data_IF_726425874784
#
_entry.id   IF_726425874784
#
_cell.length_a   1.000
_cell.length_b   1.000
_cell.length_c   1.000
_cell.angle_alpha   90.00
_cell.angle_beta   90.00
_cell.angle_gamma   90.00
#
_symmetry.space_group_name_H-M   'P 1'
#
loop_
_entity.id
_entity.type
_entity.pdbx_description
1 polymer ?
#
# COMPACT_ATOMS: atom_id res chain seq x y z
N UNK A 1 14.80 -11.26 -22.45
CA UNK A 1 13.22 -11.28 -22.67
C UNK A 1 12.76 -10.99 -21.48
N UNK A 2 11.99 -9.87 -21.33
CA UNK A 2 11.22 -9.43 -20.09
C UNK A 2 9.95 -10.67 -19.74
N UNK A 3 10.38 -10.79 -18.29
CA UNK A 3 9.53 -11.75 -18.11
C UNK A 3 8.61 -11.09 -16.93
N UNK A 4 7.22 -11.34 -17.19
CA UNK A 4 6.33 -11.41 -16.21
C UNK A 4 6.09 -11.86 -14.98
N UNK A 5 6.64 -13.08 -15.36
CA UNK A 5 6.74 -14.08 -13.99
C UNK A 5 6.70 -13.77 -13.14
N UNK A 6 7.41 -12.59 -12.21
CA UNK A 6 7.31 -11.83 -11.28
C UNK A 6 6.28 -11.10 -10.44
N UNK A 7 5.44 -11.13 -11.57
CA UNK A 7 4.52 -10.03 -11.30
C UNK A 7 3.54 -10.57 -10.08
N UNK A 8 3.78 -9.53 -8.74
CA UNK A 8 2.29 -10.04 -8.00
C UNK A 8 1.07 -9.75 -8.65
N UNK A 9 0.40 -10.67 -8.09
CA UNK A 9 -1.14 -10.84 -8.81
C UNK A 9 -1.90 -10.33 -6.82
N UNK A 10 -1.99 -9.28 -6.52
CA UNK A 10 -2.43 -8.89 -5.05
C UNK A 10 -4.13 -9.10 -5.18
N UNK A 11 -4.90 -9.58 -4.68
CA UNK A 11 -6.55 -9.78 -4.53
C UNK A 11 -6.82 -9.90 -3.63
N UNK A 12 -8.35 -9.43 -3.36
CA UNK A 12 -9.18 -9.43 -1.61
C UNK A 12 -8.92 -8.94 -1.19
N UNK A 13 -9.74 -8.53 0.01
CA UNK A 13 -10.11 -7.41 1.19
C UNK A 13 -10.08 -8.81 2.50
N UNK A 14 -9.26 -8.37 3.42
CA UNK A 14 -9.18 -9.09 4.32
C UNK A 14 -9.09 -8.26 5.51
N UNK A 15 -9.80 -8.88 6.97
CA UNK A 15 -9.72 -7.93 7.85
C UNK A 15 -8.77 -8.89 8.91
N UNK A 16 -8.27 -8.43 9.64
CA UNK A 16 -7.15 -9.19 10.61
C UNK A 16 -7.14 -7.94 11.68
N UNK A 17 -7.10 -8.57 13.26
CA UNK A 17 -6.34 -8.25 14.32
C UNK A 17 -4.92 -7.75 14.55
N UNK A 18 -4.46 -6.57 14.78
CA UNK A 18 -3.11 -6.58 15.28
C UNK A 18 -3.07 -7.03 16.72
N UNK A 19 -1.77 -7.88 16.71
CA UNK A 19 -1.65 -8.04 18.05
C UNK A 19 -1.18 -6.56 18.78
N UNK A 20 -1.04 -7.17 20.25
CA UNK A 20 -0.67 -5.84 21.35
C UNK A 20 0.88 -5.25 21.17
N UNK A 21 1.58 -6.30 20.15
CA UNK A 21 3.14 -5.42 19.87
C UNK A 21 2.73 -5.12 18.34
N UNK A 22 1.91 -4.68 17.69
CA UNK A 22 1.99 -3.94 16.71
C UNK A 22 1.84 -4.99 15.27
N UNK A 23 1.68 -6.11 15.65
CA UNK A 23 1.91 -7.08 14.57
C UNK A 23 0.45 -7.47 13.93
N UNK A 24 0.90 -7.77 12.58
CA UNK A 24 -0.42 -8.31 11.93
C UNK A 24 0.13 -8.98 10.52
N UNK A 25 -1.34 -10.37 10.91
CA UNK A 25 -1.08 -11.62 9.72
C UNK A 25 -1.32 -10.81 8.51
N UNK A 26 -0.99 -11.54 7.74
CA UNK A 26 -1.50 -11.44 5.97
C UNK A 26 -1.67 -12.66 5.81
N UNK A 27 -2.88 -12.76 4.81
CA UNK A 27 -3.29 -14.04 4.29
C UNK A 27 -2.42 -14.59 3.60
N UNK A 28 -2.92 -15.87 3.54
CA UNK A 28 -1.65 -17.24 3.18
C UNK A 28 -1.83 -16.65 1.25
N UNK A 29 -2.65 -16.73 0.92
CA UNK A 29 -2.55 -16.06 -0.72
C UNK A 29 -2.24 -14.91 -1.03
N UNK A 30 -2.11 -14.06 -0.09
CA UNK A 30 -1.44 -12.95 -0.48
C UNK A 30 0.55 -13.27 -0.12
N UNK A 31 0.73 -13.58 0.99
CA UNK A 31 2.23 -13.61 1.73
C UNK A 31 3.03 -14.95 0.76
N UNK A 32 2.21 -15.71 0.32
CA UNK A 32 2.58 -16.96 -0.81
C UNK A 32 3.44 -16.11 -1.61
N UNK A 33 3.22 -15.00 -2.06
CA UNK A 33 3.96 -14.21 -3.64
C UNK A 33 4.57 -13.35 -2.75
N UNK A 34 5.22 -13.58 -1.44
CA UNK A 34 6.21 -11.93 -1.24
C UNK A 34 6.96 -13.20 -0.07
N UNK A 35 7.47 -14.12 -0.52
CA UNK A 35 7.84 -14.89 0.85
C UNK A 35 9.11 -14.60 1.35
N UNK A 36 10.31 -13.46 0.81
CA UNK A 36 10.91 -12.68 1.37
C UNK A 36 10.22 -11.16 2.08
N UNK A 37 9.65 -10.76 1.79
CA UNK A 37 8.58 -9.60 2.18
C UNK A 37 8.75 -8.42 1.65
N UNK A 38 9.08 -7.59 2.07
CA UNK A 38 9.02 -6.24 1.27
C UNK A 38 9.49 -5.00 1.98
N UNK A 39 8.86 -3.57 1.80
CA UNK A 39 8.99 -2.61 2.52
C UNK A 39 7.69 -1.55 2.34
N UNK A 40 7.40 -1.77 3.70
CA UNK A 40 5.85 -0.60 3.94
C UNK A 40 6.72 0.54 4.07
N UNK A 41 5.78 1.42 3.63
CA UNK A 41 5.55 2.87 3.80
C UNK A 41 4.10 3.77 3.48
N UNK A 42 4.51 5.05 4.16
CA UNK A 42 2.80 5.76 3.85
C UNK A 42 2.77 6.11 2.25
N UNK A 43 1.05 6.12 2.57
CA UNK A 43 0.13 6.53 1.06
C UNK A 43 0.25 8.03 1.81
N UNK A 44 -0.62 8.30 0.33
CA UNK A 44 -1.11 9.63 -0.11
C UNK A 44 -2.43 9.95 1.05
N UNK A 45 -3.22 8.63 0.99
CA UNK A 45 -4.14 8.44 2.28
C UNK A 45 -3.69 8.05 3.44
N UNK A 46 -4.93 8.47 4.19
CA UNK A 46 -4.55 7.09 5.62
C UNK A 46 -4.16 5.90 6.03
N UNK A 47 -3.28 5.00 4.94
CA UNK A 47 -3.33 4.17 4.81
C UNK A 47 -1.69 3.77 4.71
N UNK A 48 -1.00 2.62 4.53
CA UNK A 48 -0.28 2.09 4.76
C UNK A 48 0.26 1.45 3.14
N UNK A 49 1.43 1.20 2.49
CA UNK A 49 1.35 0.62 1.36
C UNK A 49 2.39 -0.23 1.50
N UNK A 50 2.55 -1.60 1.31
CA UNK A 50 3.20 -2.59 1.36
C UNK A 50 3.57 -3.37 -0.43
N UNK A 51 5.23 -2.88 -0.40
CA UNK A 51 5.60 -2.94 -1.88
C UNK A 51 6.87 -4.18 -1.78
N UNK A 52 5.97 -5.06 -2.61
CA UNK A 52 7.23 -6.51 -2.54
C UNK A 52 8.54 -5.61 -3.36
N UNK A 53 10.02 -6.42 -2.87
CA UNK A 53 10.89 -6.22 -3.53
C UNK A 53 11.30 -5.53 -4.58
N UNK A 54 11.03 -6.35 -5.77
CA UNK A 54 11.10 -5.72 -7.11
C UNK A 54 9.81 -4.90 -7.35
N UNK A 55 9.30 -4.56 -7.04
CA UNK A 55 8.52 -3.13 -6.78
C UNK A 55 9.19 -1.79 -6.53
N UNK A 56 9.56 -2.27 -5.40
CA UNK A 56 10.32 -1.19 -4.55
C UNK A 56 11.14 -0.58 -5.28
N UNK A 57 12.30 -1.83 -5.64
CA UNK A 57 13.41 -0.77 -7.16
C UNK A 57 12.61 0.18 -7.96
N UNK A 58 11.62 -0.89 -8.65
CA UNK A 58 10.61 0.67 -9.60
C UNK A 58 10.30 1.90 -8.66
N UNK A 59 9.59 1.71 -7.55
CA UNK A 59 9.50 2.79 -7.08
C UNK A 59 10.70 3.66 -6.61
N UNK A 60 11.94 3.37 -6.52
CA UNK A 60 13.22 4.01 -6.13
C UNK A 60 13.58 5.12 -7.68
N UNK A 61 13.70 3.91 -8.29
CA UNK A 61 14.44 4.54 -9.80
C UNK A 61 12.90 5.46 -10.38
N UNK A 62 11.78 5.84 -10.10
CA UNK A 62 10.43 6.36 -10.69
C UNK A 62 11.26 7.65 -9.71
N UNK A 63 10.78 8.00 -8.42
CA UNK A 63 11.49 8.78 -7.68
C UNK A 63 12.68 9.76 -7.87
N UNK A 64 13.63 8.65 -8.50
CA UNK A 64 15.36 9.37 -8.88
C UNK A 64 15.07 9.75 -9.94
N UNK A 65 14.38 9.78 -10.85
CA UNK A 65 13.95 10.22 -12.03
C UNK A 65 13.81 11.96 -12.24
N UNK A 66 13.20 12.10 -10.89
CA UNK A 66 12.39 13.38 -11.18
C UNK A 66 13.46 14.39 -10.21
N UNK A 67 13.07 15.57 -10.78
CA UNK A 67 13.60 16.82 -10.47
C UNK A 67 14.41 17.45 -9.30
N UNK A 68 15.59 16.75 -8.79
CA UNK A 68 15.81 16.65 -6.94
C UNK A 68 16.11 18.14 -6.49
N UNK A 69 15.82 19.65 -7.87
CA UNK A 69 15.65 20.54 -7.26
C UNK A 69 14.10 21.32 -7.28
N UNK A 70 13.27 20.47 -7.60
CA UNK A 70 12.12 20.91 -6.79
C UNK A 70 11.85 20.16 -5.52
N UNK A 71 11.22 21.89 -4.77
CA UNK A 71 11.00 21.13 -3.34
C UNK A 71 10.10 20.16 -2.81
N UNK A 72 8.79 20.30 -3.94
CA UNK A 72 7.51 19.03 -3.86
C UNK A 72 8.25 17.92 -3.91
N UNK A 73 9.53 17.23 -5.02
CA UNK A 73 9.92 15.92 -5.32
C UNK A 73 10.60 15.94 -4.14
N UNK A 74 11.51 16.69 -3.37
CA UNK A 74 11.89 16.37 -2.10
C UNK A 74 11.51 16.00 -1.09
N UNK A 75 10.31 16.66 -1.03
CA UNK A 75 9.45 16.29 0.11
C UNK A 75 8.56 15.03 -0.02
N UNK A 76 8.11 14.72 -1.67
CA UNK A 76 7.45 13.36 -1.73
C UNK A 76 8.55 12.27 -1.18
N UNK A 77 10.16 12.49 -1.68
CA UNK A 77 10.71 11.80 -1.38
C UNK A 77 11.23 11.62 0.33
N UNK A 78 11.09 12.55 0.82
CA UNK A 78 11.17 12.15 2.55
C UNK A 78 10.02 11.60 2.88
N UNK A 79 8.85 12.13 2.77
CA UNK A 79 7.71 11.30 2.94
C UNK A 79 7.84 9.99 3.11
N UNK A 80 7.86 9.48 1.57
CA UNK A 80 7.84 8.01 1.20
C UNK A 80 9.19 7.43 1.39
N UNK A 81 10.33 7.74 1.48
CA UNK A 81 11.47 6.64 1.90
C UNK A 81 11.83 7.40 3.26
N UNK A 82 11.56 8.69 4.02
CA UNK A 82 12.03 8.58 5.12
C UNK A 82 11.24 7.63 6.24
N UNK A 83 10.01 7.42 5.96
CA UNK A 83 8.73 6.63 6.49
C UNK A 83 8.98 5.50 6.38
N UNK A 84 9.59 4.80 5.05
CA UNK A 84 9.79 3.10 4.87
C UNK A 84 10.70 2.29 5.88
N UNK A 85 10.31 1.17 6.11
CA UNK A 85 10.99 0.12 7.03
C UNK A 85 10.61 -1.08 5.93
N UNK A 86 11.73 -1.97 6.19
CA UNK A 86 11.52 -3.13 6.03
C UNK A 86 10.65 -4.42 6.73
N UNK A 87 10.13 -4.89 5.92
CA UNK A 87 9.33 -5.82 6.57
C UNK A 87 9.13 -7.19 5.66
N UNK A 88 9.36 -8.27 7.14
CA UNK A 88 9.65 -9.69 6.65
C UNK A 88 8.50 -10.13 7.60
N UNK A 89 8.12 -11.58 6.67
CA UNK A 89 7.29 -11.76 7.94
C UNK A 89 7.59 -13.16 9.06
N UNK A 90 7.15 -13.19 10.59
CA UNK A 90 7.42 -13.91 11.33
C UNK A 90 7.09 -15.56 11.02
N UNK A 91 7.23 -16.35 12.28
CA UNK A 91 6.81 -18.10 11.37
C UNK A 91 4.99 -17.85 11.25
N UNK A 92 4.54 -16.96 11.86
CA UNK A 92 3.08 -17.02 12.19
C UNK A 92 2.06 -16.09 11.03
N UNK A 93 3.27 -15.78 10.11
CA UNK A 93 2.89 -15.12 8.88
C UNK A 93 2.71 -13.76 9.29
N UNK A 94 3.05 -13.16 9.85
CA UNK A 94 2.93 -11.92 10.54
C UNK A 94 3.92 -10.42 10.39
N UNK A 95 3.64 -9.41 10.24
CA UNK A 95 4.71 -8.41 10.14
C UNK A 95 4.30 -7.45 11.00
N UNK A 96 5.54 -6.89 11.71
CA UNK A 96 5.51 -6.00 12.76
C UNK A 96 5.51 -4.65 11.99
N UNK A 97 4.45 -3.53 12.72
CA UNK A 97 4.02 -2.42 12.44
C UNK A 97 4.63 -1.36 13.16
N UNK A 98 5.81 -0.69 12.79
CA UNK A 98 6.52 0.81 13.36
C UNK A 98 5.19 1.40 14.02
N UNK A 99 5.44 1.72 15.19
CA UNK A 99 4.78 3.10 15.73
C UNK A 99 3.94 3.98 15.07
N UNK A 100 5.70 5.08 14.25
CA UNK A 100 4.99 6.15 13.39
C UNK A 100 4.42 5.33 12.10
N UNK A 101 4.20 4.50 11.41
CA UNK A 101 3.65 4.06 10.57
C UNK A 101 1.80 3.34 11.07
N UNK A 102 1.91 3.17 12.34
CA UNK A 102 0.71 2.52 13.04
C UNK A 102 -0.10 3.94 12.69
N UNK A 103 0.78 5.21 13.37
CA UNK A 103 0.11 6.32 13.57
C UNK A 103 -0.47 7.18 12.75
N UNK A 104 0.48 7.80 11.40
CA UNK A 104 0.16 7.96 9.99
C UNK A 104 -1.34 7.15 9.75
N UNK A 105 -1.79 5.99 9.66
CA UNK A 105 -2.59 5.45 9.09
C UNK A 105 -3.61 5.34 10.44
N UNK A 106 -3.29 5.80 11.59
CA UNK A 106 -4.46 5.59 12.31
C UNK A 106 -4.76 4.35 12.97
N UNK A 107 -3.88 2.88 12.24
CA UNK A 107 -4.44 1.93 12.46
C UNK A 107 -4.62 1.32 14.18
N UNK A 108 -5.80 0.74 14.70
CA UNK A 108 -6.29 0.20 15.47
C UNK A 108 -6.15 -0.75 15.50
N UNK A 109 -7.54 -1.79 16.47
CA UNK A 109 -7.14 -2.96 16.55
C UNK A 109 -8.04 -3.85 15.30
N UNK A 110 -8.58 -3.17 14.58
CA UNK A 110 -8.85 -4.33 13.01
C UNK A 110 -8.56 -3.89 12.38
N UNK A 111 -7.32 -3.90 11.26
CA UNK A 111 -6.98 -3.63 10.28
C UNK A 111 -7.06 -4.23 8.89
N UNK A 112 -7.55 -3.48 7.96
CA UNK A 112 -8.29 -4.27 6.70
C UNK A 112 -6.69 -4.42 5.77
N UNK A 113 -6.45 -5.57 4.94
CA UNK A 113 -5.47 -5.48 4.60
C UNK A 113 -5.70 -5.93 3.54
N UNK A 114 -5.54 -5.39 2.40
CA UNK A 114 -5.84 -5.51 0.79
C UNK A 114 -5.07 -5.86 -0.54
N UNK A 115 -5.24 -6.36 -1.14
CA UNK A 115 -4.75 -6.36 -2.51
C UNK A 115 -5.14 -5.53 -3.62
N UNK A 116 -4.15 -4.74 -3.89
CA UNK A 116 -4.19 -3.64 -4.90
C UNK A 116 -3.75 -3.82 -6.42
N UNK A 117 -3.83 -4.85 -6.68
CA UNK A 117 -2.61 -5.55 -8.13
C UNK A 117 -1.12 -5.93 -7.65
N UNK A 118 -0.50 -4.99 -7.61
CA UNK A 118 0.85 -4.94 -7.48
C UNK A 118 0.97 -4.55 -5.99
N UNK A 119 0.70 -4.11 -5.40
CA UNK A 119 0.81 -3.95 -3.72
C UNK A 119 -0.66 -4.01 -2.80
N UNK A 120 0.24 -3.98 -1.98
CA UNK A 120 -0.76 -4.19 -0.96
C UNK A 120 -1.15 -3.26 0.26
N UNK A 121 -2.24 -2.87 0.72
CA UNK A 121 -2.80 -1.97 1.25
C UNK A 121 -3.33 -2.32 2.92
N UNK A 122 -2.73 -1.22 3.54
CA UNK A 122 -3.41 -1.77 5.31
C UNK A 122 -4.06 -0.29 5.50
N UNK A 123 -5.31 -0.16 5.77
CA UNK A 123 -5.72 0.63 6.40
C UNK A 123 -6.78 0.25 8.02
N UNK A 124 -6.98 1.16 8.62
CA UNK A 124 -7.47 0.88 9.85
C UNK A 124 -9.14 0.63 9.51
N UNK A 125 -9.97 0.04 10.25
CA UNK A 125 -11.18 -0.78 9.51
C UNK A 125 -12.37 0.70 9.34
N UNK A 126 -11.68 1.76 10.09
CA UNK A 126 -13.00 2.57 10.43
C UNK A 126 -13.16 3.82 8.78
N UNK A 127 -11.69 3.79 8.52
CA UNK A 127 -11.68 4.99 7.47
C UNK A 127 -11.52 4.25 5.93
N UNK A 128 -11.39 3.11 6.03
CA UNK A 128 -11.77 2.27 4.91
C UNK A 128 -12.95 1.73 4.90
N UNK A 129 -13.75 1.67 5.64
CA UNK A 129 -15.30 1.74 5.30
C UNK A 129 -15.86 2.88 4.89
N UNK A 130 -15.16 3.98 5.38
CA UNK A 130 -16.04 5.16 4.73
C UNK A 130 -15.25 5.33 3.11
N UNK A 131 -14.14 5.33 2.99
CA UNK A 131 -13.87 5.46 1.32
C UNK A 131 -14.60 4.08 0.36
N UNK A 132 -14.28 3.11 0.85
CA UNK A 132 -14.67 2.24 0.30
C UNK A 132 -16.20 2.79 -0.13
N UNK A 133 -17.65 2.93 0.55
CA UNK A 133 -18.51 3.42 0.61
C UNK A 133 -18.32 4.60 -0.93
N UNK A 134 -17.55 5.57 -0.70
CA UNK A 134 -17.41 6.52 -1.63
C UNK A 134 -16.46 6.23 -3.02
N UNK A 135 -15.62 5.07 -2.92
CA UNK A 135 -15.31 4.54 -4.43
C UNK A 135 -16.44 3.38 -5.15
N UNK A 136 -17.14 2.85 -4.01
CA UNK A 136 -18.10 2.32 -5.00
C UNK A 136 -19.41 3.13 -5.45
N UNK A 137 -19.44 4.12 -4.58
CA UNK A 137 -21.10 5.31 -5.07
C UNK A 137 -20.19 5.79 -6.33
N UNK A 138 -19.21 6.36 -6.60
CA UNK A 138 -18.42 7.34 -7.57
C UNK A 138 -17.56 5.92 -8.47
N UNK A 139 -18.00 4.63 -8.95
CA UNK A 139 -16.72 4.10 -9.35
C UNK A 139 -16.54 4.58 -10.74
N UNK A 140 -17.58 4.64 -11.34
CA UNK A 140 -17.57 5.00 -12.56
C UNK A 140 -17.14 6.00 -13.00
N UNK A 141 -16.74 7.24 -12.57
CA UNK A 141 -16.34 8.81 -12.62
C UNK A 141 -14.85 8.19 -12.12
N UNK A 142 -14.47 7.48 -11.03
CA UNK A 142 -13.35 7.63 -10.92
C UNK A 142 -12.37 6.48 -11.58
N UNK A 143 -13.21 5.56 -12.63
CA UNK A 143 -12.75 5.16 -13.39
C UNK A 143 -12.55 6.03 -14.72
N UNK A 144 -13.36 6.60 -15.25
CA UNK A 144 -13.09 7.76 -16.16
C UNK A 144 -11.88 8.68 -16.28
N UNK A 145 -11.89 8.92 -14.77
CA UNK A 145 -11.07 10.23 -14.27
C UNK A 145 -9.03 9.30 -14.33
N UNK A 146 -9.66 8.31 -14.09
CA UNK A 146 -8.35 7.49 -13.72
C UNK A 146 -7.47 7.29 -15.71
N UNK A 147 -8.64 6.91 -16.19
CA UNK A 147 -8.31 6.64 -17.79
C UNK A 147 -7.89 8.26 -18.36
N UNK A 148 -7.63 9.40 -17.94
CA UNK A 148 -7.52 10.51 -18.19
C UNK A 148 -8.91 11.10 -19.27
N UNK A 149 -9.78 10.41 -19.41
CA UNK A 149 -11.06 10.65 -20.01
C UNK A 149 -11.61 12.13 -19.64
N UNK A 150 -11.91 12.91 -21.13
CA UNK A 150 -12.71 13.53 -20.98
C UNK A 150 -14.24 13.02 -20.42
N UNK A 151 -14.70 13.94 -19.55
CA UNK A 151 -16.17 13.92 -18.76
C UNK A 151 -17.45 13.86 -20.48
N UNK A 152 -18.07 13.37 -20.05
CA UNK A 152 -18.96 13.31 -21.55
C UNK A 152 -19.41 14.18 -21.32
N UNK A 153 -20.04 15.00 -22.53
CA UNK A 153 -20.23 16.09 -22.99
C UNK A 153 -21.79 15.77 -22.08
N UNK A 154 -22.41 17.02 -21.36
CA UNK A 154 -23.88 17.38 -21.81
C UNK A 154 -25.01 17.33 -22.67
#
# INVERSE_FOLDING_TARGET
>A
MAVAKNMASFKGTFVHQMDPKGRVAFPSRLRSQIPEGGTLTVAAEPCLTFYPAHLWHDVERELGRLDPLNPDVRDTKRQIFGSAEDATFDRQGRIAIPSHLRDHAHLGKEVVVMGVGDVIELWDATPWSERHGHIAADASDIMRRARGGVPPST
#
